data_IF_770451453056
#
_entry.id   IF_770451453056
#
_cell.length_a   1.000
_cell.length_b   1.000
_cell.length_c   1.000
_cell.angle_alpha   90.00
_cell.angle_beta   90.00
_cell.angle_gamma   90.00
#
_symmetry.space_group_name_H-M   'P 1'
#
loop_
_entity.id
_entity.type
_entity.pdbx_description
1 polymer ?
#
# COMPACT_ATOMS: atom_id res chain seq x y z
N UNK A 1 -0.12 -23.14 2.13
CA UNK A 1 -0.37 -21.58 2.33
C UNK A 1 0.54 -20.71 1.58
N UNK A 2 0.32 -19.84 0.82
CA UNK A 2 1.24 -19.15 0.34
C UNK A 2 1.71 -17.58 1.07
N UNK A 3 2.76 -17.89 1.92
CA UNK A 3 3.60 -16.23 2.09
C UNK A 3 3.63 -15.18 1.82
N UNK A 4 4.09 -13.89 2.36
CA UNK A 4 4.56 -12.58 1.94
C UNK A 4 5.16 -12.35 0.67
N UNK A 5 6.41 -13.42 1.37
CA UNK A 5 7.40 -13.33 0.35
C UNK A 5 7.34 -13.89 -1.50
N UNK A 6 6.46 -15.46 -1.12
CA UNK A 6 6.08 -16.08 -2.09
C UNK A 6 4.77 -14.69 -3.35
N UNK A 7 4.07 -14.58 -2.33
CA UNK A 7 2.59 -13.81 -3.16
C UNK A 7 3.33 -12.51 -3.95
N UNK A 8 4.55 -11.80 -3.19
CA UNK A 8 5.12 -10.23 -3.89
C UNK A 8 6.22 -10.91 -5.13
N UNK A 9 6.71 -12.25 -5.16
CA UNK A 9 7.61 -12.88 -5.78
C UNK A 9 6.81 -13.01 -7.24
N UNK A 10 5.73 -13.35 -7.08
CA UNK A 10 4.75 -13.73 -8.20
C UNK A 10 4.60 -12.73 -8.71
N UNK A 11 4.00 -11.80 -7.61
CA UNK A 11 3.73 -10.27 -8.48
C UNK A 11 4.81 -9.77 -9.76
N UNK A 12 6.58 -9.70 -8.92
CA UNK A 12 7.19 -9.57 -9.82
C UNK A 12 7.52 -10.34 -10.83
N UNK A 13 7.56 -11.81 -10.84
CA UNK A 13 7.44 -12.70 -11.89
C UNK A 13 6.36 -12.07 -13.46
N UNK A 14 5.24 -11.69 -13.17
CA UNK A 14 4.13 -11.32 -13.99
C UNK A 14 4.29 -9.86 -14.19
N UNK A 15 4.59 -8.80 -13.44
CA UNK A 15 4.35 -7.85 -13.65
C UNK A 15 5.66 -6.64 -13.46
N UNK A 16 6.26 -7.64 -12.98
CA UNK A 16 7.76 -7.26 -12.68
C UNK A 16 8.32 -5.63 -13.73
N UNK A 17 8.67 -4.45 -13.79
CA UNK A 17 9.62 -3.47 -14.61
C UNK A 17 11.06 -3.48 -13.66
N UNK A 18 12.13 -2.65 -14.17
CA UNK A 18 12.78 -2.21 -13.82
C UNK A 18 13.06 -1.54 -12.41
N UNK A 19 11.70 -0.64 -12.65
CA UNK A 19 11.48 0.43 -11.00
C UNK A 19 11.35 -0.65 -10.16
N UNK A 20 9.93 -2.05 -10.41
CA UNK A 20 9.54 -2.11 -9.03
C UNK A 20 10.27 -3.03 -8.25
N UNK A 21 11.77 -3.35 -9.29
CA UNK A 21 13.13 -4.75 -8.44
C UNK A 21 13.65 -3.51 -7.80
N UNK A 22 13.77 -2.83 -8.05
CA UNK A 22 14.36 -1.97 -7.30
C UNK A 22 14.02 -0.99 -5.76
N UNK A 23 12.59 -0.49 -6.28
CA UNK A 23 12.27 -0.11 -4.89
C UNK A 23 11.22 -1.02 -3.83
N UNK A 24 10.73 -2.40 -4.65
CA UNK A 24 10.30 -3.15 -3.84
C UNK A 24 8.75 -3.08 -3.36
N UNK A 25 7.99 -3.79 -2.52
CA UNK A 25 6.82 -3.15 -2.52
C UNK A 25 6.12 -1.88 -2.25
N UNK A 26 7.49 -0.97 -2.17
CA UNK A 26 6.94 0.26 -1.85
C UNK A 26 7.11 1.29 -3.01
N UNK A 27 7.58 0.58 -4.21
CA UNK A 27 7.46 1.16 -5.51
C UNK A 27 8.21 2.69 -5.78
N UNK A 28 8.57 3.32 -4.70
CA UNK A 28 9.46 4.63 -4.85
C UNK A 28 10.37 4.96 -3.71
N UNK A 29 10.95 5.56 -3.31
CA UNK A 29 12.14 6.43 -2.64
C UNK A 29 11.03 6.69 -1.65
N UNK A 30 11.27 6.73 -0.71
CA UNK A 30 10.31 7.59 0.72
C UNK A 30 9.09 7.19 0.74
N UNK A 31 8.86 5.94 0.81
CA UNK A 31 7.86 4.87 1.67
C UNK A 31 8.49 4.77 2.84
N UNK A 32 9.17 5.58 3.99
CA UNK A 32 10.02 5.54 4.83
C UNK A 32 9.15 6.57 5.99
N UNK A 33 9.85 6.22 7.38
CA UNK A 33 9.18 6.67 8.63
C UNK A 33 9.23 8.91 8.90
N UNK A 34 10.56 8.97 8.03
CA UNK A 34 11.04 10.26 7.89
C UNK A 34 10.24 11.00 7.40
N UNK A 35 9.99 10.63 6.33
CA UNK A 35 9.93 11.60 5.13
C UNK A 35 8.11 11.44 5.27
N UNK A 36 7.56 10.90 5.89
CA UNK A 36 5.68 10.59 6.48
C UNK A 36 5.90 12.02 7.45
N UNK A 37 7.19 11.46 8.19
CA UNK A 37 7.13 12.77 9.70
C UNK A 37 7.34 14.31 9.04
N UNK A 38 8.14 14.03 7.95
CA UNK A 38 8.40 15.73 7.36
C UNK A 38 6.93 16.19 6.53
N UNK A 39 6.43 15.40 5.97
CA UNK A 39 5.35 15.60 5.18
C UNK A 39 4.28 15.90 6.19
N UNK A 40 3.92 15.45 6.83
CA UNK A 40 2.70 15.87 8.24
C UNK A 40 3.48 16.78 9.11
N UNK A 41 4.37 17.66 9.00
CA UNK A 41 4.47 18.75 9.85
C UNK A 41 4.57 18.19 11.54
N UNK A 42 5.22 17.08 11.84
CA UNK A 42 4.91 16.35 13.18
C UNK A 42 4.08 15.65 13.40
N UNK A 43 2.41 15.58 12.70
CA UNK A 43 1.57 14.95 13.06
C UNK A 43 1.84 13.58 12.90
N UNK A 44 0.96 13.08 14.00
CA UNK A 44 1.71 11.68 14.20
C UNK A 44 0.38 10.70 13.83
N UNK A 45 0.19 10.15 13.34
CA UNK A 45 -0.88 9.26 12.91
C UNK A 45 -1.54 8.04 14.66
N UNK A 46 -2.70 7.95 14.26
CA UNK A 46 -3.25 7.29 15.57
C UNK A 46 -3.71 6.36 15.27
N UNK A 47 -4.81 5.23 15.95
CA UNK A 47 -5.88 4.43 15.44
C UNK A 47 -7.02 5.15 14.70
N UNK A 48 -7.40 6.04 15.14
CA UNK A 48 -8.45 6.96 14.93
C UNK A 48 -8.49 7.89 13.08
N UNK A 49 -7.08 8.34 12.74
CA UNK A 49 -6.44 8.51 12.09
C UNK A 49 -7.22 7.77 10.47
N UNK A 50 -7.55 8.30 9.43
CA UNK A 50 -8.11 7.28 8.09
C UNK A 50 -6.76 8.29 6.67
N UNK A 51 -6.61 7.42 6.55
CA UNK A 51 -5.62 7.78 5.20
C UNK A 51 -6.06 7.39 4.07
N UNK A 52 -5.53 8.39 3.09
CA UNK A 52 -5.77 7.97 1.75
C UNK A 52 -4.72 7.53 1.21
N UNK A 53 -4.26 6.26 0.21
CA UNK A 53 -3.55 6.23 -0.30
C UNK A 53 -3.39 6.19 -2.14
N UNK A 54 -2.99 7.11 -2.63
CA UNK A 54 -3.27 7.21 -3.41
C UNK A 54 -2.13 6.61 -5.09
N UNK A 55 -2.89 5.70 -5.60
CA UNK A 55 -1.95 5.39 -6.96
C UNK A 55 -1.09 4.33 -5.98
N UNK A 56 -1.79 3.67 -4.89
CA UNK A 56 -1.60 2.66 -4.17
C UNK A 56 -0.28 1.25 -4.61
N UNK A 57 -0.53 0.79 -5.45
CA UNK A 57 0.00 -0.23 -6.32
C UNK A 57 -0.28 -1.28 -5.70
N UNK A 58 0.66 -2.40 -5.17
CA UNK A 58 0.66 -3.21 -4.41
C UNK A 58 0.40 -3.35 -2.59
N UNK A 59 -0.33 -2.00 -2.57
CA UNK A 59 -0.44 -1.41 -1.04
C UNK A 59 1.01 -1.70 0.25
N UNK A 60 2.21 -1.35 -0.67
CA UNK A 60 3.12 -1.25 0.18
C UNK A 60 2.99 -0.28 1.63
N UNK A 61 2.92 0.86 1.62
CA UNK A 61 2.34 1.73 2.18
C UNK A 61 1.49 1.75 3.12
N UNK A 62 0.15 1.43 2.11
CA UNK A 62 -1.08 1.39 3.00
C UNK A 62 -1.47 0.45 4.24
N UNK A 63 -0.23 -1.07 4.03
CA UNK A 63 -0.31 -2.15 4.89
C UNK A 63 1.06 -1.92 5.83
N UNK A 64 2.19 -0.73 5.60
CA UNK A 64 2.73 -0.76 6.64
C UNK A 64 2.39 0.71 7.31
N UNK A 65 1.65 1.27 6.91
CA UNK A 65 0.69 2.31 8.11
C UNK A 65 -0.19 1.88 9.15
N UNK A 66 -1.02 1.05 8.22
CA UNK A 66 -2.17 -0.03 8.87
C UNK A 66 -1.65 -0.72 9.91
N UNK A 67 -0.08 -1.18 9.90
CA UNK A 67 0.71 -2.44 10.62
C UNK A 67 1.13 -1.35 11.90
N UNK A 68 1.73 -0.39 11.46
CA UNK A 68 2.53 0.66 12.33
C UNK A 68 1.65 1.93 12.82
N UNK A 69 0.59 1.91 12.94
CA UNK A 69 -0.16 3.06 13.54
C UNK A 69 -1.67 2.64 14.30
N UNK A 70 -2.08 1.50 13.40
CA UNK A 70 -2.96 0.21 13.60
C UNK A 70 -4.17 1.53 12.91
N UNK A 71 -4.00 2.35 12.58
CA UNK A 71 -5.10 3.35 11.05
C UNK A 71 -5.72 2.73 10.39
N UNK A 72 -6.88 3.66 10.35
CA UNK A 72 -7.42 3.14 8.12
C UNK A 72 -6.51 3.66 7.27
N UNK A 73 -6.27 2.69 6.11
CA UNK A 73 -6.05 3.05 4.84
C UNK A 73 -6.73 2.27 3.67
N UNK A 74 -7.43 3.84 3.23
CA UNK A 74 -7.74 3.32 1.75
C UNK A 74 -7.10 3.77 0.53
N UNK A 75 -6.47 2.80 -0.39
CA UNK A 75 -5.93 2.42 -1.46
C UNK A 75 -6.82 2.80 -2.77
N UNK A 76 -6.64 2.99 -3.67
CA UNK A 76 -6.82 3.69 -4.98
C UNK A 76 -5.54 3.10 -6.02
N UNK A 77 -6.02 2.48 -6.82
CA UNK A 77 -4.86 2.52 -8.24
C UNK A 77 -5.89 1.50 -9.39
N UNK A 78 -5.43 2.43 -10.73
CA UNK A 78 -5.65 1.95 -12.02
C UNK A 78 -5.83 0.56 -12.17
N UNK A 79 -4.45 -0.19 -11.73
CA UNK A 79 -4.39 -1.53 -12.10
C UNK A 79 -5.04 -2.75 -11.15
N UNK A 80 -5.65 -3.67 -11.63
CA UNK A 80 -6.74 -4.42 -11.38
C UNK A 80 -6.21 -5.40 -10.55
N UNK A 81 -4.81 -6.18 -11.19
CA UNK A 81 -4.19 -6.78 -10.90
C UNK A 81 -2.71 -6.49 -9.59
N UNK A 82 -2.84 -4.95 -9.08
CA UNK A 82 -1.96 -4.79 -8.62
C UNK A 82 -3.18 -4.60 -7.04
N UNK A 83 -4.20 -4.26 -7.53
CA UNK A 83 -5.46 -3.77 -6.26
C UNK A 83 -5.62 -5.25 -5.36
N UNK A 84 -5.11 -6.40 -6.20
CA UNK A 84 -6.34 -7.81 -6.50
C UNK A 84 -4.62 -8.50 -5.29
N UNK A 85 -3.20 -8.02 -5.39
CA UNK A 85 -2.19 -8.74 -4.81
C UNK A 85 -2.30 -7.72 -3.51
N UNK A 86 -2.71 -6.55 -3.71
CA UNK A 86 -2.48 -5.30 -2.51
C UNK A 86 -3.65 -6.05 -1.24
N UNK A 87 -4.94 -6.67 -1.73
CA UNK A 87 -5.93 -7.06 -1.07
C UNK A 87 -5.36 -8.67 -0.42
N UNK A 88 -4.66 -9.23 -1.26
CA UNK A 88 -3.77 -11.03 -0.89
C UNK A 88 -2.77 -10.20 0.31
N UNK A 89 -2.25 -9.63 -0.04
CA UNK A 89 -0.70 -9.32 1.11
C UNK A 89 -1.23 -8.82 2.15
N UNK A 90 -2.19 -7.63 2.15
CA UNK A 90 -2.90 -7.56 3.70
C UNK A 90 -3.89 -8.29 4.53
N UNK A 91 -4.20 -9.30 3.97
CA UNK A 91 -4.69 -10.84 4.47
C UNK A 91 -4.04 -11.76 4.76
N UNK A 92 -2.61 -11.90 4.40
CA UNK A 92 -1.62 -12.38 4.52
C UNK A 92 -0.83 -11.92 6.05
N UNK A 93 -0.67 -11.00 5.82
CA UNK A 93 -0.31 -9.72 6.96
C UNK A 93 -1.27 -9.44 8.11
N UNK A 94 -2.32 -9.63 8.15
CA UNK A 94 -3.66 -9.67 9.06
C UNK A 94 -3.96 -8.20 9.16
N UNK A 95 -3.39 -7.36 8.30
CA UNK A 95 -4.30 -5.91 8.15
C UNK A 95 -5.49 -5.48 7.17
N UNK A 96 -6.19 -6.36 6.42
CA UNK A 96 -7.06 -6.28 5.94
C UNK A 96 -8.38 -5.64 6.36
N UNK A 97 -8.35 -5.80 8.04
CA UNK A 97 -9.96 -4.70 8.05
C UNK A 97 -9.21 -3.73 8.24
N UNK A 98 -8.13 -3.16 7.92
CA UNK A 98 -7.91 -1.73 8.02
C UNK A 98 -7.36 -1.30 6.54
N UNK A 99 -6.90 -1.91 5.89
CA UNK A 99 -6.60 -1.77 4.31
C UNK A 99 -8.28 -1.81 3.27
N UNK A 100 -8.57 -0.68 3.09
CA UNK A 100 -9.39 -0.89 1.46
C UNK A 100 -9.27 -0.74 0.62
N UNK A 101 -8.70 -1.49 -0.75
CA UNK A 101 -8.07 -1.71 -1.55
C UNK A 101 -9.25 -1.02 -3.08
N UNK A 102 -9.38 -0.65 -4.14
CA UNK A 102 -10.43 -0.45 -4.52
C UNK A 102 -9.66 -0.13 -6.34
N UNK A 103 -10.40 -0.51 -7.17
CA UNK A 103 -10.12 -0.03 -8.85
C UNK A 103 -10.59 1.29 -8.71
N UNK A 104 -9.80 2.39 -8.68
CA UNK A 104 -10.58 3.80 -9.01
C UNK A 104 -9.58 4.36 -9.90
N UNK A 105 -9.64 4.57 -10.78
CA UNK A 105 -8.94 6.40 -11.63
C UNK A 105 -8.74 7.69 -10.53
N UNK A 106 -7.56 8.06 -10.63
CA UNK A 106 -7.53 9.51 -9.34
C UNK A 106 -8.92 10.62 -9.66
N UNK A 107 -8.71 10.70 -11.34
CA UNK A 107 -9.99 11.79 -11.71
C UNK A 107 -11.55 11.57 -11.03
N UNK A 108 -12.05 9.73 -10.04
CA UNK A 108 -12.75 9.83 -9.72
C UNK A 108 -13.17 9.54 -8.26
N UNK A 109 -11.56 9.90 -7.89
CA UNK A 109 -12.15 10.35 -6.21
C UNK A 109 -12.45 11.41 -5.89
N UNK A 110 -12.81 12.39 -6.77
CA UNK A 110 -13.20 14.05 -6.24
C UNK A 110 -11.93 14.79 -5.82
N UNK A 111 -10.99 14.99 -6.15
CA UNK A 111 -9.33 15.35 -5.33
C UNK A 111 -8.90 16.22 -7.20
#
# INVERSE_FOLDING_TARGET
>A
MMNKTQRLQRWYDENGTADSLLFGEFMHLGANQTILKVGLFDIEPDENSVILDMACAVGGNARWLASLYNCTVYGNDIDEAAIATATDLARIEGVDQRCNFIVAPVEHTGL
#
